data_IF_333754712749
#
_entry.id   IF_333754712749
#
_cell.length_a   1.000
_cell.length_b   1.000
_cell.length_c   1.000
_cell.angle_alpha   90.00
_cell.angle_beta   90.00
_cell.angle_gamma   90.00
#
_symmetry.space_group_name_H-M   'P 1'
#
loop_
_entity.id
_entity.type
_entity.pdbx_description
1 polymer ?
#
# COMPACT_ATOMS: atom_id res chain seq x y z
N UNK A 1 24.52 10.58 0.46
CA UNK A 1 24.41 11.95 0.09
C UNK A 1 22.95 12.39 -0.08
N UNK A 2 22.61 12.99 0.52
CA UNK A 2 20.91 13.23 0.56
C UNK A 2 20.66 14.06 -0.51
N UNK A 3 19.24 13.65 -1.07
CA UNK A 3 18.36 14.38 -2.00
C UNK A 3 17.33 14.80 -0.99
N UNK A 4 17.42 16.59 -0.92
CA UNK A 4 16.48 16.81 -0.09
C UNK A 4 15.47 17.51 -1.33
N UNK A 5 14.00 17.29 -1.41
CA UNK A 5 13.23 17.52 -1.93
C UNK A 5 12.27 18.89 -1.40
N UNK A 6 12.47 20.26 -1.48
CA UNK A 6 11.61 21.13 -0.87
C UNK A 6 10.48 20.89 -1.65
N UNK A 7 9.46 20.83 -0.60
CA UNK A 7 8.10 21.36 -1.49
C UNK A 7 7.53 22.43 -1.13
N UNK A 8 7.40 23.86 -1.19
CA UNK A 8 6.88 24.60 -1.36
C UNK A 8 4.91 24.12 -1.64
N UNK A 9 4.62 24.50 -0.07
CA UNK A 9 3.02 24.68 0.46
C UNK A 9 2.81 26.36 0.43
N UNK A 10 2.16 26.94 -1.06
CA UNK A 10 1.15 27.87 -1.26
C UNK A 10 -0.20 27.26 -1.17
N UNK A 11 -0.77 28.00 0.33
CA UNK A 11 -1.89 28.25 0.45
C UNK A 11 -3.04 28.60 -0.54
N UNK A 12 -4.32 27.87 -0.09
CA UNK A 12 -5.75 28.42 -0.51
C UNK A 12 -6.58 28.07 0.24
N UNK A 13 -7.08 29.05 1.27
CA UNK A 13 -8.29 28.77 1.84
C UNK A 13 -9.25 29.28 0.75
N UNK A 14 -10.41 28.05 1.29
CA UNK A 14 -11.78 28.31 0.01
C UNK A 14 -12.46 27.72 1.40
N UNK A 15 -13.26 28.99 2.09
CA UNK A 15 -14.13 28.63 2.53
C UNK A 15 -15.24 28.45 1.56
N UNK A 16 -16.13 26.95 1.84
CA UNK A 16 -17.17 27.08 1.87
C UNK A 16 -18.34 26.98 1.98
N UNK A 17 -18.70 28.34 2.35
CA UNK A 17 -20.14 27.87 2.81
C UNK A 17 -21.36 27.29 2.27
N UNK A 18 -21.76 25.41 2.47
CA UNK A 18 -22.85 25.36 2.09
C UNK A 18 -23.96 26.24 2.63
N UNK A 19 -24.69 26.96 2.16
CA UNK A 19 -26.09 27.28 2.37
C UNK A 19 -27.15 26.65 1.82
N UNK A 20 -27.65 25.43 2.73
CA UNK A 20 -28.67 24.82 2.73
C UNK A 20 -30.02 25.58 1.91
N UNK A 21 -29.88 25.79 1.02
CA UNK A 21 -31.26 26.28 0.57
C UNK A 21 -32.46 25.58 0.56
N UNK A 22 -33.14 25.66 1.69
CA UNK A 22 -34.68 25.51 2.53
C UNK A 22 -35.43 25.71 1.28
N UNK A 23 -36.66 25.16 0.65
CA UNK A 23 -37.63 25.59 0.02
C UNK A 23 -38.04 26.44 0.66
N UNK A 24 -38.31 27.87 -0.16
CA UNK A 24 -39.26 28.70 0.81
C UNK A 24 -40.24 28.56 0.44
N UNK A 25 -41.61 27.67 0.95
CA UNK A 25 -42.57 27.71 0.87
C UNK A 25 -43.75 27.84 1.67
N UNK A 26 -43.84 29.69 0.87
CA UNK A 26 -45.19 29.95 1.69
C UNK A 26 -45.68 31.16 0.32
N UNK A 27 -46.53 30.53 -0.39
CA UNK A 27 -47.65 31.73 -0.81
C UNK A 27 -49.15 30.83 -0.64
N UNK A 28 -49.22 31.11 1.18
CA UNK A 28 -50.60 31.29 1.27
C UNK A 28 -51.23 32.86 0.67
N UNK A 29 -51.37 32.55 0.10
CA UNK A 29 -52.35 33.78 -0.69
C UNK A 29 -53.50 34.11 -0.22
N UNK A 30 -53.72 34.65 1.22
CA UNK A 30 -55.07 34.89 1.67
C UNK A 30 -55.93 35.99 1.00
N UNK A 31 -56.44 35.59 -0.45
CA UNK A 31 -56.77 36.77 -0.97
C UNK A 31 -58.02 37.27 -0.18
N UNK A 32 -58.71 38.36 0.86
CA UNK A 32 -59.65 38.37 1.39
C UNK A 32 -60.29 39.24 0.09
N UNK A 33 -61.60 37.94 -0.53
CA UNK A 33 -62.51 38.65 -1.04
C UNK A 33 -63.65 39.76 -0.03
N UNK A 34 -62.95 41.00 -0.51
CA UNK A 34 -64.24 42.11 -0.15
C UNK A 34 -65.49 41.79 -0.99
N UNK A 35 -66.37 41.16 0.76
CA UNK A 35 -67.87 41.25 0.10
C UNK A 35 -68.46 42.54 -0.12
N UNK A 36 -68.90 42.70 -1.57
CA UNK A 36 -69.67 44.18 -1.65
C UNK A 36 -70.32 44.46 -1.02
N UNK A 37 -70.68 45.65 -0.81
CA UNK A 37 -71.47 46.11 0.06
C UNK A 37 -73.07 46.48 -1.04
N UNK A 38 -73.67 45.54 -0.06
CA UNK A 38 -75.55 45.38 -0.72
C UNK A 38 -76.17 45.58 0.28
N UNK A 39 -76.84 47.21 0.17
CA UNK A 39 -77.64 47.93 0.59
C UNK A 39 -78.67 47.25 1.37
N UNK A 40 -79.10 47.92 2.88
CA UNK A 40 -79.43 47.39 4.02
C UNK A 40 -80.97 47.37 3.95
N UNK A 41 -81.90 45.75 4.07
CA UNK A 41 -82.90 45.49 3.79
C UNK A 41 -83.38 44.43 5.39
N UNK A 42 -84.69 45.33 5.99
CA UNK A 42 -84.88 45.20 7.33
C UNK A 42 -85.01 43.83 7.45
N UNK A 43 -84.09 43.03 8.46
CA UNK A 43 -84.78 41.92 9.28
C UNK A 43 -84.17 40.58 9.02
N UNK A 44 -83.61 39.95 9.04
CA UNK A 44 -82.90 38.69 9.92
C UNK A 44 -81.42 38.71 9.93
N UNK A 45 -81.23 38.13 11.37
CA UNK A 45 -79.59 38.30 11.41
C UNK A 45 -78.77 36.76 10.71
N UNK A 46 -78.21 37.14 10.16
CA UNK A 46 -76.91 36.56 8.79
C UNK A 46 -76.50 35.70 9.98
N UNK A 47 -76.80 34.83 9.93
CA UNK A 47 -75.77 33.71 10.84
C UNK A 47 -74.09 33.50 10.24
N UNK A 48 -73.43 34.28 11.21
CA UNK A 48 -72.24 33.95 10.27
C UNK A 48 -71.67 32.63 10.44
N UNK A 49 -71.78 31.73 9.31
CA UNK A 49 -71.32 30.73 9.25
C UNK A 49 -69.58 30.39 10.04
N UNK A 50 -69.24 29.68 11.04
CA UNK A 50 -68.32 29.72 11.39
C UNK A 50 -66.99 28.95 10.30
N UNK A 51 -65.76 29.46 10.53
CA UNK A 51 -64.86 28.54 9.58
C UNK A 51 -65.00 27.29 10.27
N UNK A 52 -65.29 26.24 10.03
CA UNK A 52 -65.15 25.07 10.59
C UNK A 52 -64.09 24.32 9.90
N UNK A 53 -64.04 24.59 8.71
CA UNK A 53 -63.41 23.64 7.76
C UNK A 53 -61.92 23.79 7.71
N UNK A 54 -60.87 24.95 8.13
CA UNK A 54 -59.73 24.81 8.27
C UNK A 54 -59.01 23.97 9.01
N UNK A 55 -59.24 23.50 10.14
CA UNK A 55 -59.02 22.69 11.16
C UNK A 55 -59.11 21.14 10.09
N UNK A 56 -60.34 20.96 9.68
CA UNK A 56 -61.04 19.67 9.55
C UNK A 56 -59.95 19.00 7.84
N UNK A 57 -59.50 20.07 7.27
CA UNK A 57 -58.79 20.33 6.15
C UNK A 57 -57.44 20.33 6.41
N UNK A 58 -57.07 20.64 7.26
CA UNK A 58 -55.28 20.37 7.67
C UNK A 58 -54.99 19.54 8.47
N UNK A 59 -55.85 18.51 9.04
CA UNK A 59 -55.48 17.12 9.38
C UNK A 59 -55.28 16.27 8.29
N UNK A 60 -56.77 16.03 7.49
CA UNK A 60 -56.75 14.96 6.63
C UNK A 60 -55.53 15.64 5.36
N UNK A 61 -55.18 16.68 4.98
CA UNK A 61 -53.89 17.46 4.43
C UNK A 61 -52.43 16.88 5.13
N UNK A 62 -52.65 17.17 6.25
CA UNK A 62 -51.14 17.09 6.76
C UNK A 62 -51.23 15.56 7.22
N UNK A 63 -52.07 14.71 6.89
CA UNK A 63 -51.56 13.16 7.11
C UNK A 63 -51.41 12.47 5.86
N UNK A 64 -52.20 13.34 4.78
CA UNK A 64 -51.66 13.04 2.84
C UNK A 64 -50.58 13.33 2.90
N UNK A 65 -50.20 14.54 3.10
CA UNK A 65 -48.95 15.43 2.91
C UNK A 65 -47.99 14.60 3.76
N UNK A 66 -47.89 14.11 4.89
CA UNK A 66 -46.77 13.54 5.71
C UNK A 66 -46.99 12.09 5.41
N UNK A 67 -47.71 11.59 5.20
CA UNK A 67 -47.52 10.09 4.57
C UNK A 67 -46.76 9.67 3.07
N UNK A 68 -47.18 10.78 2.12
CA UNK A 68 -46.09 10.89 0.85
C UNK A 68 -45.03 11.35 1.13
N UNK A 69 -44.86 12.46 2.52
CA UNK A 69 -43.38 12.92 2.03
C UNK A 69 -42.43 11.82 3.08
N UNK A 70 -43.02 11.07 4.03
CA UNK A 70 -42.44 10.32 4.85
C UNK A 70 -42.19 8.73 3.83
N UNK A 71 -43.16 8.36 2.56
CA UNK A 71 -42.71 7.52 1.74
C UNK A 71 -41.91 7.74 0.88
N UNK A 72 -41.56 9.03 0.56
CA UNK A 72 -40.40 9.74 -0.18
C UNK A 72 -39.30 9.86 0.26
N UNK A 73 -39.16 10.22 2.14
CA UNK A 73 -38.24 10.44 2.92
C UNK A 73 -37.41 8.74 2.80
N UNK A 74 -38.35 8.04 3.22
CA UNK A 74 -38.04 6.66 3.29
C UNK A 74 -37.16 5.84 2.01
N UNK A 75 -37.93 6.18 0.78
CA UNK A 75 -37.32 5.66 -0.62
C UNK A 75 -36.09 6.67 -0.61
N UNK A 76 -35.56 7.71 -0.71
CA UNK A 76 -34.50 8.37 -0.67
C UNK A 76 -33.10 7.99 0.31
N UNK A 77 -33.75 7.45 1.70
CA UNK A 77 -32.68 7.14 2.88
C UNK A 77 -32.56 5.63 2.25
N UNK A 78 -33.17 4.67 1.68
CA UNK A 78 -32.73 3.50 1.25
C UNK A 78 -32.14 3.53 0.12
N UNK A 79 -32.17 4.12 -0.90
CA UNK A 79 -30.85 4.65 -2.05
C UNK A 79 -29.63 5.01 -1.59
N UNK A 80 -29.37 5.80 -0.52
CA UNK A 80 -28.63 6.22 0.06
C UNK A 80 -27.95 5.08 1.49
N UNK A 81 -28.38 4.14 2.08
CA UNK A 81 -28.57 3.05 2.62
C UNK A 81 -27.45 2.13 1.88
N UNK A 82 -28.25 1.68 0.81
CA UNK A 82 -28.02 1.16 -0.69
C UNK A 82 -26.44 0.97 -1.06
N UNK A 83 -26.28 2.62 -1.38
CA UNK A 83 -25.15 2.91 -1.65
C UNK A 83 -24.39 3.19 -1.27
N UNK A 84 -24.46 3.35 0.51
CA UNK A 84 -23.04 3.01 1.22
C UNK A 84 -22.60 1.65 1.72
N UNK A 85 -23.56 0.62 1.51
CA UNK A 85 -23.44 -0.47 2.04
C UNK A 85 -22.65 -0.81 0.54
N UNK A 86 -23.04 -0.85 -1.12
CA UNK A 86 -22.34 -1.49 -1.66
C UNK A 86 -20.91 -0.31 -1.60
N UNK A 87 -20.46 0.65 -1.21
CA UNK A 87 -19.55 1.45 -0.89
C UNK A 87 -18.33 0.61 -0.22
N UNK A 88 -19.24 -0.22 1.35
CA UNK A 88 -18.56 -0.91 1.98
C UNK A 88 -18.15 -2.26 1.63
N UNK A 89 -18.97 -2.44 1.09
CA UNK A 89 -18.42 -4.15 0.30
C UNK A 89 -17.26 -4.01 -0.61
N UNK A 90 -17.30 -2.87 -1.79
CA UNK A 90 -16.11 -2.68 -2.07
C UNK A 90 -14.56 -2.65 -1.55
N UNK A 91 -15.01 -1.46 -0.33
CA UNK A 91 -13.82 -1.64 0.47
C UNK A 91 -13.27 -2.62 1.64
N UNK A 92 -14.57 -3.65 1.54
CA UNK A 92 -14.40 -5.33 2.28
C UNK A 92 -13.46 -5.78 1.27
N UNK A 93 -13.54 -5.74 -0.11
CA UNK A 93 -13.27 -6.89 -1.27
C UNK A 93 -11.76 -6.67 -1.74
N UNK A 94 -11.77 -4.87 -1.80
CA UNK A 94 -10.07 -4.31 -1.89
C UNK A 94 -9.53 -4.63 -0.65
N UNK A 95 -9.82 -4.51 0.73
CA UNK A 95 -8.96 -5.08 1.44
C UNK A 95 -8.73 -6.39 2.15
N UNK A 96 -9.62 -7.55 1.50
CA UNK A 96 -9.07 -9.04 1.43
C UNK A 96 -8.21 -9.07 0.32
N UNK A 97 -8.01 -8.73 -0.77
CA UNK A 97 -7.14 -8.65 -1.95
C UNK A 97 -5.92 -8.12 -1.86
N UNK A 98 -6.19 -6.81 -0.89
CA UNK A 98 -4.62 -6.47 -0.14
C UNK A 98 -4.43 -7.49 0.67
N UNK A 99 -4.33 -7.39 1.72
CA UNK A 99 -4.46 -8.58 2.61
C UNK A 99 -3.81 -10.18 2.47
N UNK A 100 -4.47 -10.71 0.79
CA UNK A 100 -4.25 -11.84 0.50
C UNK A 100 -2.75 -11.25 0.00
N UNK A 101 -2.60 -9.93 -1.13
CA UNK A 101 -1.38 -9.78 -1.57
C UNK A 101 -0.19 -10.05 -0.32
N UNK A 102 -0.89 -9.23 0.62
CA UNK A 102 0.44 -9.34 1.93
C UNK A 102 0.61 -10.83 2.45
N UNK A 103 -0.38 -11.76 2.51
CA UNK A 103 0.07 -13.25 2.68
C UNK A 103 0.79 -13.40 1.76
N UNK A 104 0.64 -13.44 0.35
CA UNK A 104 1.68 -13.71 -0.42
C UNK A 104 2.78 -13.02 -0.47
N UNK A 105 3.00 -12.07 -0.12
CA UNK A 105 4.34 -11.11 0.06
C UNK A 105 5.47 -11.87 1.33
N UNK A 106 4.77 -11.90 2.74
CA UNK A 106 4.99 -13.26 3.82
C UNK A 106 5.67 -14.17 3.60
N UNK A 107 4.63 -15.29 3.24
CA UNK A 107 4.82 -16.56 2.69
C UNK A 107 6.51 -16.48 1.61
N UNK A 108 6.27 -15.48 0.45
CA UNK A 108 7.81 -15.22 -0.42
C UNK A 108 9.27 -14.82 0.74
N UNK A 109 9.31 -13.89 1.63
CA UNK A 109 9.61 -13.10 2.27
C UNK A 109 10.26 -14.72 3.09
N UNK A 110 9.05 -15.28 3.99
CA UNK A 110 9.53 -16.79 4.75
C UNK A 110 10.64 -17.71 3.63
N UNK A 111 10.01 -17.75 2.68
CA UNK A 111 10.96 -18.77 1.37
C UNK A 111 12.23 -18.35 1.25
N UNK A 112 12.49 -16.82 0.92
CA UNK A 112 13.47 -16.11 1.34
C UNK A 112 14.49 -16.10 2.17
N UNK A 113 13.87 -15.87 3.11
CA UNK A 113 14.61 -16.30 4.46
C UNK A 113 14.98 -17.67 4.92
N UNK A 114 14.61 -18.59 4.24
CA UNK A 114 14.62 -19.94 4.78
C UNK A 114 16.15 -20.17 3.80
N UNK A 115 15.82 -19.86 2.50
CA UNK A 115 16.93 -20.22 1.11
C UNK A 115 18.15 -19.15 1.87
N UNK A 116 18.08 -18.31 2.01
CA UNK A 116 19.52 -17.36 2.66
C UNK A 116 19.76 -17.87 3.95
N UNK A 117 19.26 -18.58 5.10
CA UNK A 117 19.35 -19.54 5.79
C UNK A 117 20.53 -20.44 5.26
N UNK A 118 19.80 -21.44 4.62
CA UNK A 118 20.35 -22.43 3.71
C UNK A 118 21.40 -21.86 3.01
N UNK A 119 20.98 -21.21 2.44
CA UNK A 119 22.61 -20.37 1.27
C UNK A 119 23.72 -19.84 2.48
N UNK A 120 23.27 -19.37 3.82
CA UNK A 120 24.61 -19.02 4.58
C UNK A 120 25.11 -19.99 5.03
N UNK A 121 24.45 -21.31 5.39
CA UNK A 121 24.97 -22.39 5.95
C UNK A 121 26.09 -23.01 4.80
N UNK A 122 25.55 -22.69 3.55
CA UNK A 122 26.24 -23.67 2.53
C UNK A 122 27.42 -22.79 1.54
N UNK A 123 27.56 -21.08 2.16
CA UNK A 123 27.93 -20.60 1.44
C UNK A 123 29.98 -20.25 2.41
N UNK A 124 30.27 -20.96 1.68
CA UNK A 124 31.89 -20.62 1.51
C UNK A 124 32.47 -20.15 2.54
N UNK A 125 32.65 -20.31 3.98
CA UNK A 125 32.77 -19.05 4.90
C UNK A 125 34.17 -18.52 4.45
N UNK A 126 34.85 -17.89 5.08
CA UNK A 126 36.22 -17.16 4.92
C UNK A 126 37.31 -18.22 5.32
N UNK A 127 36.76 -19.15 6.03
CA UNK A 127 37.63 -19.82 6.50
C UNK A 127 38.20 -21.02 5.57
N UNK A 128 37.08 -21.65 4.56
CA UNK A 128 37.46 -22.01 3.47
C UNK A 128 38.38 -21.60 2.48
N UNK A 129 38.19 -20.63 2.26
CA UNK A 129 38.93 -19.74 1.64
C UNK A 129 40.51 -19.83 1.77
N UNK A 130 40.72 -19.49 3.56
CA UNK A 130 42.26 -19.61 3.89
C UNK A 130 42.26 -20.82 4.00
N UNK A 131 41.27 -22.16 3.90
CA UNK A 131 42.03 -23.07 3.99
C UNK A 131 42.54 -23.57 2.94
N UNK A 132 41.88 -22.89 1.75
CA UNK A 132 42.39 -23.58 -0.28
C UNK A 132 43.50 -22.81 -0.17
N UNK A 133 43.65 -21.41 0.53
CA UNK A 133 44.96 -20.78 0.28
C UNK A 133 46.14 -21.18 0.90
N UNK A 134 45.74 -22.25 2.56
CA UNK A 134 46.87 -23.00 2.94
C UNK A 134 47.43 -23.80 2.12
N UNK A 135 45.64 -24.49 1.57
CA UNK A 135 46.81 -25.70 0.67
C UNK A 135 47.61 -25.44 -0.40
N UNK A 136 46.99 -24.35 -1.26
CA UNK A 136 47.77 -23.81 -1.91
C UNK A 136 49.23 -23.90 -2.36
N UNK A 137 49.60 -22.79 -1.00
CA UNK A 137 50.89 -22.30 -0.18
C UNK A 137 51.57 -24.26 0.42
N UNK A 138 51.22 -24.80 1.18
CA UNK A 138 52.02 -25.81 1.15
C UNK A 138 52.53 -26.61 -0.03
N UNK A 139 51.58 -26.56 -1.49
CA UNK A 139 51.86 -27.18 -2.77
C UNK A 139 53.02 -26.28 -3.21
N UNK A 140 52.84 -25.01 -3.47
CA UNK A 140 54.24 -24.01 -3.73
C UNK A 140 55.21 -24.41 -3.01
N UNK A 141 55.06 -23.88 -1.94
CA UNK A 141 56.49 -24.81 -0.71
C UNK A 141 56.79 -25.97 -1.38
N UNK A 142 56.22 -27.23 -0.77
CA UNK A 142 56.28 -28.42 -1.59
C UNK A 142 57.22 -28.86 -2.28
N UNK A 143 56.62 -28.01 -3.86
CA UNK A 143 57.51 -28.03 -5.23
C UNK A 143 58.61 -27.32 -5.00
N UNK A 144 58.52 -26.39 -4.39
CA UNK A 144 59.95 -25.66 -4.14
C UNK A 144 61.23 -26.58 -3.61
N UNK A 145 60.81 -26.95 -2.46
CA UNK A 145 61.99 -27.99 -1.59
C UNK A 145 62.25 -29.00 -2.96
N UNK A 146 61.39 -29.83 -3.93
CA UNK A 146 61.36 -30.81 -4.91
C UNK A 146 62.45 -30.22 -5.54
N UNK A 147 62.46 -28.99 -6.24
CA UNK A 147 63.11 -28.48 -7.14
C UNK A 147 64.57 -28.13 -6.38
N UNK A 148 64.63 -27.81 -5.36
CA UNK A 148 65.88 -27.35 -5.01
C UNK A 148 66.24 -28.30 -4.12
N UNK A 149 66.00 -29.59 -4.03
CA UNK A 149 66.79 -31.12 -4.05
C UNK A 149 66.96 -31.92 -5.03
N UNK A 150 66.00 -31.49 -6.61
CA UNK A 150 66.67 -31.91 -8.01
C UNK A 150 67.98 -30.85 -8.36
N UNK A 151 68.11 -29.33 -8.15
CA UNK A 151 69.37 -28.94 -8.43
C UNK A 151 70.67 -29.63 -7.36
N UNK A 152 70.37 -29.83 -6.10
CA UNK A 152 71.48 -30.28 -5.53
C UNK A 152 71.72 -31.95 -6.26
N UNK A 153 71.19 -32.30 -6.05
CA UNK A 153 71.67 -33.60 -7.23
C UNK A 153 71.78 -33.09 -8.56
N UNK A 154 71.89 -33.05 -9.09
CA UNK A 154 72.43 -32.61 -10.22
C UNK A 154 73.53 -32.28 -10.27
N UNK A 155 73.75 -30.95 -8.83
CA UNK A 155 75.02 -30.69 -8.63
C UNK A 155 76.39 -31.64 -8.10
N UNK A 156 75.75 -32.57 -7.24
CA UNK A 156 76.39 -33.75 -6.84
C UNK A 156 76.86 -34.67 -8.21
N UNK A 157 76.15 -35.00 -9.34
CA UNK A 157 75.74 -35.42 -10.50
C UNK A 157 77.21 -34.99 -11.04
N UNK A 158 77.27 -33.63 -11.44
CA UNK A 158 78.27 -32.83 -11.85
C UNK A 158 79.78 -32.81 -11.50
N UNK A 159 80.00 -33.01 -10.21
CA UNK A 159 81.20 -33.13 -8.77
C UNK A 159 81.64 -34.24 -9.24
N UNK A 160 80.82 -35.33 -9.11
CA UNK A 160 81.22 -36.96 -9.31
C UNK A 160 82.12 -37.00 -10.77
N UNK A 161 81.36 -36.37 -11.93
CA UNK A 161 81.72 -36.42 -13.08
C UNK A 161 82.88 -35.56 -13.20
N UNK A 162 82.98 -34.07 -12.77
CA UNK A 162 84.48 -33.79 -12.80
C UNK A 162 85.31 -34.25 -11.48
N UNK A 163 84.71 -35.13 -10.92
CA UNK A 163 86.17 -35.77 -10.16
C UNK A 163 86.94 -37.29 -10.93
N UNK A 164 85.79 -37.77 -11.38
CA UNK A 164 85.71 -38.86 -12.43
C UNK A 164 87.21 -38.74 -13.71
N UNK A 165 86.77 -37.39 -14.34
CA UNK A 165 87.34 -36.76 -15.33
C UNK A 165 88.72 -36.47 -15.10
N UNK A 166 89.00 -35.76 -13.42
CA UNK A 166 90.43 -35.47 -13.21
C UNK A 166 90.59 -36.90 -13.16
N UNK A 167 90.39 -38.12 -12.48
CA UNK A 167 91.64 -38.92 -12.43
C UNK A 167 91.69 -39.72 -13.46
N UNK A 168 90.78 -39.48 -14.46
CA UNK A 168 91.15 -40.48 -15.78
C UNK A 168 92.02 -39.88 -16.51
N UNK A 169 92.16 -38.33 -16.19
CA UNK A 169 93.23 -37.55 -17.30
C UNK A 169 94.37 -37.69 -16.36
N UNK A 170 94.41 -38.40 -15.35
CA UNK A 170 95.81 -38.57 -14.46
C UNK A 170 96.02 -40.03 -14.42
N UNK A 171 95.61 -40.97 -15.20
CA UNK A 171 95.48 -42.31 -15.27
C UNK A 171 96.05 -42.64 -16.56
N UNK A 172 95.86 -41.99 -17.45
CA UNK A 172 95.95 -42.13 -19.25
C UNK A 172 97.65 -41.49 -19.73
N UNK A 173 98.18 -40.99 -18.37
CA UNK A 173 99.46 -40.51 -18.43
C UNK A 173 100.49 -41.86 -18.59
N UNK A 174 101.09 -42.80 -19.22
CA UNK A 174 101.76 -43.60 -19.37
C UNK A 174 102.89 -42.99 -20.55
#
# INVERSE_FOLDING_TARGET
MASTRTVTLTLARAARLRQSAHPRSRFLSTSRTCRNAQIPDIGTPATQKKPIGAFRGGIVGFLGGFSLAASLAAYNLLDEYNLASAALQASVEELKLSTEKISAHVRRIEAVEKDLKALGDNTSSKDDLSRVRAEVKKIFDGLHVEFLDLRSHVWGIQQDVHSLSKKEATSVRI
#
